data_IF_529677042651
#
_entry.id   IF_529677042651
#
_cell.length_a   1.000
_cell.length_b   1.000
_cell.length_c   1.000
_cell.angle_alpha   90.00
_cell.angle_beta   90.00
_cell.angle_gamma   90.00
#
_symmetry.space_group_name_H-M   'P 1'
#
loop_
_entity.id
_entity.type
_entity.pdbx_description
1 polymer ?
#
# COMPACT_ATOMS: atom_id res chain seq x y z
N UNK A 1 34.86 14.89 59.38
CA UNK A 1 35.35 16.16 59.07
C UNK A 1 36.58 16.51 59.04
N UNK A 2 37.59 15.87 58.79
CA UNK A 2 39.18 16.08 58.59
C UNK A 2 39.35 17.15 57.89
N UNK A 3 39.82 18.46 58.73
CA UNK A 3 40.27 19.34 58.66
C UNK A 3 41.53 19.33 58.69
N UNK A 4 42.47 18.95 57.69
CA UNK A 4 43.58 19.48 57.37
C UNK A 4 44.35 19.79 58.98
N UNK A 5 45.49 18.39 59.31
CA UNK A 5 46.29 18.74 59.98
C UNK A 5 47.71 18.02 59.63
N UNK A 6 48.02 18.60 58.21
CA UNK A 6 49.98 18.27 57.49
C UNK A 6 49.62 19.93 57.15
N UNK A 7 50.42 20.51 56.69
CA UNK A 7 50.25 21.93 55.75
C UNK A 7 51.88 21.57 54.81
N UNK A 8 51.55 20.68 54.29
CA UNK A 8 52.18 20.31 53.08
C UNK A 8 51.78 21.22 51.65
N UNK A 9 52.26 21.92 51.64
CA UNK A 9 51.76 22.96 50.21
C UNK A 9 51.35 21.94 49.26
N UNK A 10 50.61 22.01 48.61
CA UNK A 10 50.25 20.35 47.61
C UNK A 10 50.93 21.14 46.06
N UNK A 11 52.28 20.90 45.34
CA UNK A 11 52.31 21.23 44.59
C UNK A 11 51.53 20.96 43.16
N UNK A 12 51.40 21.90 42.20
CA UNK A 12 50.55 21.53 41.08
C UNK A 12 50.97 20.16 40.14
N UNK A 13 50.26 19.56 39.87
CA UNK A 13 50.49 18.37 39.24
C UNK A 13 51.32 18.34 37.98
N UNK A 14 51.38 19.68 37.51
CA UNK A 14 51.70 19.79 36.54
C UNK A 14 53.58 20.17 36.36
N UNK A 15 53.53 21.06 37.84
CA UNK A 15 54.84 21.48 38.44
C UNK A 15 55.66 19.24 39.02
N UNK A 16 55.05 18.62 39.37
CA UNK A 16 55.53 17.51 39.98
C UNK A 16 56.30 16.65 38.52
N UNK A 17 55.12 16.73 37.59
CA UNK A 17 55.69 15.93 36.29
C UNK A 17 56.58 17.16 35.35
N UNK A 18 56.47 17.86 35.63
CA UNK A 18 57.57 18.93 34.54
C UNK A 18 56.54 18.81 33.02
N UNK A 19 55.17 18.66 33.13
CA UNK A 19 54.17 18.76 31.80
C UNK A 19 53.24 19.80 31.52
N UNK A 20 53.80 20.83 30.92
CA UNK A 20 52.77 21.90 30.69
C UNK A 20 51.00 21.61 29.89
N UNK A 21 51.35 20.33 28.84
CA UNK A 21 50.04 19.44 28.79
C UNK A 21 49.49 18.62 28.88
N UNK A 22 49.99 18.44 30.70
CA UNK A 22 49.33 16.94 31.12
C UNK A 22 47.79 16.80 31.02
N UNK A 23 47.66 18.35 31.58
CA UNK A 23 45.56 18.37 31.87
C UNK A 23 44.88 17.76 30.10
N UNK A 24 45.58 18.44 28.94
CA UNK A 24 45.00 18.05 27.91
C UNK A 24 45.43 16.67 27.33
N UNK A 25 46.07 15.69 27.80
CA UNK A 25 46.13 14.19 28.02
C UNK A 25 45.12 13.92 28.81
N UNK A 26 45.33 14.44 30.08
CA UNK A 26 44.21 14.02 30.86
C UNK A 26 42.79 14.37 30.83
N UNK A 27 42.35 14.88 30.09
CA UNK A 27 41.04 15.19 29.19
C UNK A 27 40.88 14.22 28.01
N UNK A 28 41.92 14.58 27.45
CA UNK A 28 41.95 13.24 26.02
C UNK A 28 41.35 11.48 26.58
N UNK A 29 42.44 11.26 27.80
CA UNK A 29 42.02 9.77 28.31
C UNK A 29 40.99 9.70 29.09
N UNK A 30 40.48 10.90 29.75
CA UNK A 30 38.99 10.61 30.29
C UNK A 30 37.91 10.58 29.01
N UNK A 31 38.01 11.50 27.69
CA UNK A 31 37.03 11.29 27.05
C UNK A 31 36.73 10.07 26.26
N UNK A 32 37.99 9.35 26.12
CA UNK A 32 38.17 8.60 26.12
C UNK A 32 37.76 6.90 26.65
N UNK A 33 38.36 7.26 27.91
CA UNK A 33 37.39 5.88 28.96
C UNK A 33 35.54 6.67 28.49
N UNK A 34 34.96 7.31 28.54
CA UNK A 34 33.71 7.63 28.44
C UNK A 34 33.16 7.38 27.26
N UNK A 35 34.06 7.32 25.98
CA UNK A 35 34.00 7.28 24.91
C UNK A 35 33.80 5.31 24.53
N UNK A 36 34.95 4.89 25.50
CA UNK A 36 35.02 3.28 25.04
C UNK A 36 34.17 2.65 26.39
N UNK A 37 33.77 3.11 27.94
CA UNK A 37 32.48 3.00 28.86
C UNK A 37 30.93 2.85 27.88
N UNK A 38 30.69 4.06 26.52
CA UNK A 38 29.83 3.93 26.11
C UNK A 38 29.49 3.45 25.22
N UNK A 39 30.58 2.83 24.34
CA UNK A 39 30.67 1.95 23.49
C UNK A 39 30.77 0.42 23.99
N UNK A 40 30.53 0.34 25.02
CA UNK A 40 31.25 -1.12 25.65
C UNK A 40 30.15 -1.99 25.80
N UNK A 41 28.76 -1.79 25.74
CA UNK A 41 27.49 -2.10 25.62
C UNK A 41 26.71 -1.90 24.40
N UNK A 42 26.87 -2.51 22.96
CA UNK A 42 25.87 -2.11 21.88
C UNK A 42 25.20 -3.18 22.13
N UNK A 43 23.54 -2.61 22.64
CA UNK A 43 22.76 -3.73 21.78
C UNK A 43 22.54 -3.67 20.09
N UNK A 44 21.92 -5.22 19.77
CA UNK A 44 22.14 -5.68 18.34
C UNK A 44 20.48 -5.97 18.51
N UNK A 45 19.47 -5.95 18.41
CA UNK A 45 18.51 -5.49 17.97
C UNK A 45 18.07 -6.65 16.36
N UNK A 46 17.85 -7.55 16.61
CA UNK A 46 17.06 -8.17 15.55
C UNK A 46 15.34 -8.33 15.32
N UNK A 47 15.14 -7.52 14.64
CA UNK A 47 13.67 -7.13 13.75
C UNK A 47 13.74 -8.85 13.40
N UNK A 48 12.24 -9.45 13.19
CA UNK A 48 12.00 -9.91 12.41
C UNK A 48 12.15 -10.37 10.56
N UNK A 49 12.02 -11.15 9.67
CA UNK A 49 11.71 -10.64 8.24
C UNK A 49 10.73 -9.60 8.01
N UNK A 50 11.20 -8.74 6.99
CA UNK A 50 10.53 -7.18 6.96
C UNK A 50 9.35 -8.22 6.11
N UNK A 51 8.07 -7.12 6.15
CA UNK A 51 7.03 -7.53 5.41
C UNK A 51 6.77 -7.69 3.88
N UNK A 52 6.51 -7.84 3.20
CA UNK A 52 6.32 -8.26 1.67
C UNK A 52 6.28 -6.61 0.97
N UNK A 53 5.29 -6.08 1.81
CA UNK A 53 4.73 -4.91 0.87
C UNK A 53 5.93 -3.67 1.45
N UNK A 54 6.96 -3.81 2.50
CA UNK A 54 8.53 -3.07 2.49
C UNK A 54 9.50 -3.45 1.33
N UNK A 55 9.51 -5.48 1.32
CA UNK A 55 10.38 -5.73 0.34
C UNK A 55 10.33 -5.18 -1.27
N UNK A 56 8.68 -4.59 -1.44
CA UNK A 56 8.10 -4.81 -2.55
C UNK A 56 8.53 -3.20 -3.47
N UNK A 57 8.47 -2.35 -1.87
CA UNK A 57 8.89 -0.69 -2.10
C UNK A 57 10.19 -0.26 -2.15
N UNK A 58 11.43 -1.62 -1.71
CA UNK A 58 12.77 -1.03 -2.20
C UNK A 58 12.60 -1.70 -3.20
N UNK A 59 12.42 -2.97 -4.05
CA UNK A 59 12.47 -3.28 -5.64
C UNK A 59 11.97 -2.23 -6.51
N UNK A 60 11.05 -1.77 -6.08
CA UNK A 60 9.89 -0.85 -6.59
C UNK A 60 11.72 0.92 -6.81
N UNK A 61 11.68 1.29 -5.93
CA UNK A 61 13.07 2.10 -5.71
C UNK A 61 14.33 1.74 -6.52
N UNK A 62 14.78 0.70 -6.43
CA UNK A 62 16.12 -0.08 -6.48
C UNK A 62 15.45 0.06 -8.15
N UNK A 63 14.70 -0.27 -9.28
CA UNK A 63 14.25 -0.28 -10.30
C UNK A 63 14.27 1.40 -10.86
N UNK A 64 13.76 2.06 -10.29
CA UNK A 64 13.90 3.76 -10.37
C UNK A 64 14.99 3.93 -10.37
N UNK A 65 15.82 3.67 -9.55
CA UNK A 65 17.24 4.13 -9.63
C UNK A 65 18.16 3.21 -10.62
N UNK A 66 17.77 2.10 -10.75
CA UNK A 66 18.56 1.46 -12.52
C UNK A 66 17.88 2.06 -13.42
N UNK A 67 16.58 2.48 -13.52
CA UNK A 67 15.97 3.38 -14.80
C UNK A 67 17.07 4.53 -15.01
N UNK A 68 16.53 5.16 -14.02
CA UNK A 68 17.44 7.08 -14.04
C UNK A 68 18.96 6.51 -14.30
N UNK A 69 19.94 5.62 -14.27
CA UNK A 69 21.01 5.36 -14.43
C UNK A 69 21.27 5.28 -15.80
N UNK A 70 20.79 4.34 -16.47
CA UNK A 70 20.23 4.09 -17.79
C UNK A 70 19.98 5.01 -18.98
N UNK A 71 18.86 6.13 -18.35
CA UNK A 71 18.41 6.96 -19.19
C UNK A 71 18.80 8.64 -19.19
N UNK A 72 20.14 8.61 -18.87
CA UNK A 72 21.28 9.55 -18.70
C UNK A 72 21.06 10.21 -20.08
N UNK A 73 20.63 10.26 -20.78
CA UNK A 73 21.13 10.61 -22.45
C UNK A 73 19.64 10.57 -23.22
N UNK A 74 18.23 10.75 -22.95
CA UNK A 74 17.16 11.20 -22.99
C UNK A 74 16.32 11.70 -22.42
N UNK A 75 16.66 13.46 -21.96
CA UNK A 75 15.45 14.16 -21.26
C UNK A 75 14.59 14.67 -22.57
N UNK A 76 12.98 13.61 -21.91
CA UNK A 76 11.90 14.59 -22.97
C UNK A 76 11.07 14.44 -21.72
N UNK A 77 10.21 15.52 -21.57
CA UNK A 77 9.32 16.14 -21.04
C UNK A 77 8.20 15.23 -20.52
N UNK A 78 7.36 15.02 -19.98
CA UNK A 78 6.25 14.83 -19.52
C UNK A 78 5.54 15.35 -18.19
N UNK A 79 5.77 16.92 -18.04
CA UNK A 79 4.95 17.73 -17.07
C UNK A 79 3.57 17.76 -17.76
N UNK A 80 2.90 18.01 -16.91
CA UNK A 80 0.96 18.61 -16.44
C UNK A 80 -0.01 18.01 -17.77
N UNK A 81 -0.18 17.04 -17.31
CA UNK A 81 -1.88 16.67 -17.55
C UNK A 81 -2.57 16.26 -16.29
N UNK A 82 -3.46 17.52 -15.96
CA UNK A 82 -4.04 17.53 -14.79
C UNK A 82 -5.07 18.55 -14.48
N UNK A 83 -5.70 18.89 -15.78
CA UNK A 83 -6.41 19.89 -16.35
C UNK A 83 -7.73 19.65 -17.25
N UNK A 84 -8.49 18.86 -16.24
CA UNK A 84 -9.88 18.32 -16.65
C UNK A 84 -10.24 17.07 -16.04
N UNK A 85 -10.25 17.13 -15.16
CA UNK A 85 -11.14 15.94 -13.90
C UNK A 85 -12.46 16.61 -13.39
N UNK A 86 -13.40 16.79 -14.00
CA UNK A 86 -15.21 16.63 -13.91
C UNK A 86 -14.91 15.73 -12.44
N UNK A 87 -15.66 16.46 -11.57
CA UNK A 87 -16.09 15.82 -9.83
C UNK A 87 -16.36 13.88 -10.38
N UNK A 88 -15.70 13.13 -10.19
CA UNK A 88 -15.72 11.65 -10.53
C UNK A 88 -16.23 11.29 -8.87
N UNK A 89 -17.02 10.62 -8.87
CA UNK A 89 -17.07 9.15 -7.12
C UNK A 89 -15.91 8.38 -7.31
N UNK A 90 -15.46 8.62 -5.98
CA UNK A 90 -14.06 7.55 -5.70
C UNK A 90 -14.78 6.71 -4.50
N UNK A 91 -14.38 5.09 -4.57
CA UNK A 91 -14.72 4.50 -3.74
C UNK A 91 -13.78 4.55 -3.11
N UNK A 92 -13.59 5.39 -1.38
CA UNK A 92 -12.41 5.20 -0.45
C UNK A 92 -12.15 3.93 0.39
N UNK A 93 -13.45 3.15 0.86
CA UNK A 93 -13.60 2.13 1.69
C UNK A 93 -13.92 1.09 0.99
N UNK A 94 -13.66 -0.20 1.21
CA UNK A 94 -13.96 -1.88 0.79
C UNK A 94 -15.49 -1.84 1.49
N UNK A 95 -16.16 -1.33 2.48
CA UNK A 95 -17.36 -1.02 2.77
C UNK A 95 -18.48 -0.44 2.25
N UNK A 96 -17.63 0.55 1.93
CA UNK A 96 -18.07 1.66 0.77
C UNK A 96 -18.69 0.57 -0.52
N UNK A 97 -17.66 0.09 -1.10
CA UNK A 97 -18.36 -0.59 -2.20
C UNK A 97 -19.06 -1.91 -1.92
N UNK A 98 -18.98 -2.51 -0.79
CA UNK A 98 -19.90 -3.52 -0.50
C UNK A 98 -21.52 -2.42 -0.19
N UNK A 99 -21.44 -1.81 0.41
CA UNK A 99 -22.54 -0.83 0.45
C UNK A 99 -23.16 -0.71 -1.16
N UNK A 100 -22.62 -0.23 -1.80
CA UNK A 100 -22.96 0.09 -3.60
C UNK A 100 -22.93 -1.20 -3.85
N UNK A 101 -22.72 -2.45 -3.80
CA UNK A 101 -23.17 -3.23 -5.01
C UNK A 101 -23.76 -4.37 -4.28
N UNK A 102 -24.01 -4.25 -2.98
CA UNK A 102 -24.68 -4.94 -2.36
C UNK A 102 -23.76 -6.45 -2.26
N UNK A 103 -23.82 -7.25 -1.35
CA UNK A 103 -22.99 -8.70 -0.67
C UNK A 103 -23.10 -9.38 -1.87
N UNK A 104 -24.14 -9.69 -2.33
CA UNK A 104 -23.80 -10.96 -3.48
C UNK A 104 -22.85 -10.91 -4.42
N UNK A 105 -23.15 -9.24 -5.29
CA UNK A 105 -22.05 -8.93 -6.02
C UNK A 105 -21.08 -8.30 -5.74
N UNK A 106 -20.61 -7.93 -4.15
CA UNK A 106 -19.49 -7.76 -3.81
C UNK A 106 -18.67 -9.42 -4.08
N UNK A 107 -19.20 -10.26 -3.14
CA UNK A 107 -18.66 -11.92 -2.82
C UNK A 107 -18.20 -12.17 -4.62
N UNK A 108 -19.14 -12.36 -5.33
CA UNK A 108 -18.63 -12.31 -6.32
C UNK A 108 -17.10 -12.04 -7.03
N UNK A 109 -17.34 -10.58 -7.11
CA UNK A 109 -16.05 -9.72 -7.44
C UNK A 109 -15.02 -10.35 -6.45
N UNK A 110 -15.13 -9.73 -5.38
CA UNK A 110 -13.85 -10.39 -4.35
C UNK A 110 -13.11 -11.79 -4.44
N UNK A 111 -14.43 -12.91 -4.56
CA UNK A 111 -13.99 -14.33 -4.74
C UNK A 111 -13.16 -14.13 -5.97
N UNK A 112 -13.60 -13.62 -7.36
CA UNK A 112 -12.84 -13.38 -8.53
C UNK A 112 -11.38 -12.76 -8.30
N UNK A 113 -11.30 -11.87 -7.68
CA UNK A 113 -9.48 -11.14 -7.19
C UNK A 113 -9.00 -12.11 -6.16
N UNK A 114 -9.53 -12.18 -4.88
CA UNK A 114 -8.79 -13.09 -4.06
C UNK A 114 -8.07 -14.21 -5.31
N UNK A 115 -9.16 -14.86 -6.05
CA UNK A 115 -8.83 -16.02 -6.79
C UNK A 115 -7.28 -16.02 -7.94
N UNK A 116 -6.73 -14.25 -8.37
CA UNK A 116 -6.24 -14.09 -9.21
C UNK A 116 -6.74 -14.06 -10.15
N UNK A 117 -8.21 -14.46 -10.47
CA UNK A 117 -8.83 -14.07 -12.34
C UNK A 117 -8.33 -12.57 -12.51
N UNK A 118 -9.02 -12.28 -13.96
CA UNK A 118 -8.57 -11.51 -14.14
C UNK A 118 -10.56 -10.52 -13.93
N UNK A 119 -10.28 -8.73 -13.34
CA UNK A 119 -11.17 -8.45 -13.31
C UNK A 119 -10.86 -7.26 -14.53
N UNK A 120 -11.86 -7.07 -15.32
CA UNK A 120 -12.43 -6.24 -16.30
C UNK A 120 -13.33 -5.23 -15.72
N UNK A 121 -12.98 -3.95 -15.39
CA UNK A 121 -13.93 -2.95 -15.43
C UNK A 121 -14.26 -1.83 -16.73
N UNK A 122 -15.08 -2.05 -16.72
CA UNK A 122 -15.47 -1.05 -18.16
C UNK A 122 -16.29 -0.18 -17.78
N UNK A 123 -16.45 1.35 -18.11
CA UNK A 123 -17.37 2.39 -18.01
C UNK A 123 -16.32 3.49 -17.93
N UNK A 124 -17.15 4.59 -17.78
CA UNK A 124 -16.83 5.91 -17.57
C UNK A 124 -17.43 6.25 -16.06
N UNK A 125 -16.53 7.33 -15.61
CA UNK A 125 -15.29 8.34 -15.59
C UNK A 125 -14.01 7.30 -14.93
N UNK A 126 -12.82 7.52 -15.86
CA UNK A 126 -11.78 6.92 -15.07
C UNK A 126 -11.41 6.81 -13.80
N UNK A 127 -11.77 7.98 -13.59
CA UNK A 127 -11.56 8.05 -11.65
C UNK A 127 -12.24 6.85 -11.14
N UNK A 128 -13.35 6.74 -11.62
CA UNK A 128 -13.97 5.97 -10.96
C UNK A 128 -13.78 4.30 -10.93
N UNK A 129 -13.12 4.31 -12.47
CA UNK A 129 -12.57 3.03 -12.37
C UNK A 129 -11.28 2.44 -11.48
N UNK A 130 -10.29 3.41 -11.17
CA UNK A 130 -9.40 3.58 -10.99
C UNK A 130 -9.63 3.39 -9.14
N UNK A 131 -10.58 3.82 -8.68
CA UNK A 131 -11.09 3.57 -7.44
C UNK A 131 -11.41 2.30 -6.86
N UNK A 132 -12.24 1.79 -7.94
CA UNK A 132 -12.56 0.25 -7.75
C UNK A 132 -10.96 -0.63 -7.74
N UNK A 133 -10.36 -0.16 -8.31
CA UNK A 133 -8.77 -0.94 -8.50
C UNK A 133 -8.04 -0.75 -6.97
N UNK A 134 -7.77 0.54 -6.58
CA UNK A 134 -7.58 0.64 -5.35
C UNK A 134 -8.05 -0.25 -4.19
N UNK A 135 -9.21 -0.03 -4.12
CA UNK A 135 -10.21 -0.37 -3.40
C UNK A 135 -9.84 -1.87 -3.12
N UNK A 136 -9.97 -2.61 -4.38
CA UNK A 136 -9.74 -4.08 -4.51
C UNK A 136 -8.20 -5.02 -4.36
N UNK A 137 -7.49 -4.16 -4.41
CA UNK A 137 -6.10 -3.65 -4.66
C UNK A 137 -5.57 -4.57 -2.61
N UNK A 138 -6.58 -3.52 -1.99
CA UNK A 138 -6.44 -3.98 -0.52
C UNK A 138 -6.66 -5.59 -0.10
N UNK A 139 -7.30 -6.64 -1.01
CA UNK A 139 -7.62 -7.87 -0.93
C UNK A 139 -6.58 -9.04 -1.22
N UNK A 140 -5.42 -8.53 -1.68
CA UNK A 140 -4.36 -9.16 -2.46
C UNK A 140 -2.96 -8.52 -1.96
N UNK A 141 -1.82 -9.79 -2.16
CA UNK A 141 -0.74 -9.15 -1.98
C UNK A 141 -0.17 -7.74 -3.11
N UNK A 142 0.75 -7.29 -2.79
CA UNK A 142 1.17 -5.85 -3.45
C UNK A 142 1.92 -6.97 -4.90
N UNK A 143 2.56 -7.83 -4.48
CA UNK A 143 3.08 -8.74 -6.07
C UNK A 143 1.84 -9.21 -6.51
N UNK A 144 1.04 -9.70 -6.41
CA UNK A 144 -0.18 -10.47 -7.22
C UNK A 144 -0.80 -9.46 -7.71
N UNK A 145 -0.95 -7.83 -7.78
CA UNK A 145 -1.44 -6.72 -8.30
C UNK A 145 -0.63 -6.36 -9.70
N UNK A 146 -1.17 -6.73 -10.93
CA UNK A 146 -0.72 -5.91 -12.02
C UNK A 146 -2.16 -5.25 -12.91
N UNK A 147 -2.25 -3.92 -13.23
CA UNK A 147 -3.20 -2.68 -13.21
C UNK A 147 -2.59 -2.51 -14.56
N UNK A 148 -3.60 -2.45 -15.63
CA UNK A 148 -3.41 -1.55 -16.85
C UNK A 148 -4.58 -0.40 -16.30
N UNK A 149 -4.53 0.50 -15.88
CA UNK A 149 -5.55 1.79 -15.42
C UNK A 149 -6.62 1.80 -16.32
N UNK A 150 -6.59 2.34 -17.60
CA UNK A 150 -7.29 2.69 -19.06
C UNK A 150 -6.94 2.12 -20.27
N UNK A 151 -7.61 1.31 -21.05
CA UNK A 151 -6.98 1.23 -22.14
C UNK A 151 -8.05 1.40 -23.41
N UNK A 152 -7.90 1.26 -24.61
CA UNK A 152 -8.81 1.23 -25.26
C UNK A 152 -8.93 -0.05 -25.74
N UNK A 153 -8.22 -1.24 -26.04
CA UNK A 153 -8.13 -2.63 -26.61
C UNK A 153 -7.86 -3.69 -25.38
N UNK A 154 -8.54 -4.61 -25.16
CA UNK A 154 -8.53 -6.00 -24.36
C UNK A 154 -7.07 -6.22 -24.25
N UNK A 155 -7.08 -6.37 -23.50
CA UNK A 155 -5.33 -7.07 -22.79
C UNK A 155 -5.83 -8.16 -22.28
N UNK A 156 -4.73 -9.36 -22.33
CA UNK A 156 -5.01 -10.59 -22.55
C UNK A 156 -4.62 -10.70 -20.16
N UNK A 157 -5.28 -11.62 -19.69
CA UNK A 157 -4.62 -12.32 -18.64
C UNK A 157 -3.37 -12.51 -17.97
N UNK A 158 -2.91 -12.90 -18.63
CA UNK A 158 -0.83 -12.93 -18.80
C UNK A 158 -0.52 -11.52 -18.43
N UNK A 159 -1.23 -10.43 -19.29
CA UNK A 159 0.09 -9.29 -18.96
C UNK A 159 -1.21 -8.36 -17.83
N UNK A 160 -1.99 -8.42 -17.59
CA UNK A 160 -2.87 -7.87 -16.03
C UNK A 160 -3.54 -8.76 -15.14
N UNK A 161 -3.96 -8.58 -14.25
CA UNK A 161 -5.27 -9.17 -13.65
C UNK A 161 -6.11 -7.97 -13.24
N UNK A 162 -6.06 -6.71 -13.25
CA UNK A 162 -6.60 -5.51 -13.56
C UNK A 162 -6.90 -5.32 -15.03
N UNK A 163 -7.43 -4.85 -15.74
CA UNK A 163 -8.04 -4.17 -16.80
C UNK A 163 -9.05 -3.13 -16.46
N UNK A 164 -9.05 -1.72 -16.73
CA UNK A 164 -9.67 -0.66 -17.41
C UNK A 164 -9.62 -1.03 -18.91
N UNK A 165 -11.28 -0.57 -18.80
CA UNK A 165 -11.60 -0.47 -20.86
C UNK A 165 -13.18 0.51 -20.60
N UNK A 166 -11.99 1.09 -21.62
CA UNK A 166 -13.25 2.15 -22.65
C UNK A 166 -14.89 1.26 -22.83
N UNK A 167 -15.87 2.07 -22.59
CA UNK A 167 -17.56 1.45 -23.41
C UNK A 167 -17.27 0.59 -24.09
N UNK A 168 -16.87 1.47 -25.25
CA UNK A 168 -16.87 1.12 -26.50
C UNK A 168 -15.91 -0.07 -27.21
N UNK A 169 -14.86 -0.58 -26.02
CA UNK A 169 -14.11 -1.98 -26.23
C UNK A 169 -14.45 -2.79 -26.10
N UNK A 170 -14.44 -4.03 -27.81
CA UNK A 170 -14.70 -5.05 -27.79
C UNK A 170 -14.05 -6.17 -26.95
N UNK A 171 -14.60 -7.19 -26.12
CA UNK A 171 -14.24 -7.86 -25.70
C UNK A 171 -14.30 -9.30 -26.01
N UNK A 172 -13.08 -10.56 -27.07
CA UNK A 172 -13.29 -11.80 -27.17
C UNK A 172 -14.30 -12.28 -27.04
N UNK A 173 -15.13 -12.95 -27.47
CA UNK A 173 -16.13 -13.78 -27.06
C UNK A 173 -15.62 -14.90 -26.47
N UNK A 174 -14.70 -16.12 -26.67
CA UNK A 174 -13.93 -16.80 -26.15
C UNK A 174 -13.73 -16.57 -24.39
N UNK A 175 -13.70 -15.62 -24.45
CA UNK A 175 -13.26 -14.70 -23.09
C UNK A 175 -15.05 -14.90 -22.24
N UNK A 176 -15.81 -13.94 -22.88
CA UNK A 176 -16.89 -13.78 -21.85
C UNK A 176 -17.52 -15.61 -21.99
N UNK A 177 -17.06 -16.51 -22.51
CA UNK A 177 -17.42 -18.23 -22.04
C UNK A 177 -16.85 -18.70 -20.96
N UNK A 178 -15.60 -18.15 -20.49
CA UNK A 178 -14.76 -18.38 -19.81
C UNK A 178 -14.87 -18.46 -18.24
N UNK A 179 -14.42 -18.93 -17.26
CA UNK A 179 -14.54 -18.57 -16.03
C UNK A 179 -13.67 -18.00 -15.27
N UNK A 180 -12.39 -17.77 -16.07
CA UNK A 180 -11.21 -16.91 -15.25
C UNK A 180 -11.21 -15.17 -15.57
N UNK A 181 -12.40 -15.05 -16.34
CA UNK A 181 -12.71 -13.40 -15.49
C UNK A 181 -14.01 -12.60 -15.33
N UNK A 182 -13.76 -11.57 -14.72
CA UNK A 182 -14.76 -11.28 -14.11
C UNK A 182 -15.14 -9.96 -14.66
N UNK A 183 -16.45 -8.90 -15.51
CA UNK A 183 -16.16 -7.62 -15.62
C UNK A 183 -17.24 -7.22 -15.22
N UNK A 184 -16.94 -5.70 -15.04
CA UNK A 184 -18.11 -5.12 -14.36
C UNK A 184 -18.52 -4.22 -15.30
N UNK A 185 -19.60 -3.54 -15.58
CA UNK A 185 -19.98 -2.90 -16.61
C UNK A 185 -20.02 -1.79 -15.33
N UNK A 186 -20.08 -0.69 -15.77
CA UNK A 186 -20.28 0.79 -15.33
C UNK A 186 -21.36 1.25 -16.43
N UNK A 187 -22.27 1.34 -16.39
CA UNK A 187 -23.32 2.70 -16.63
C UNK A 187 -24.53 3.87 -15.82
N UNK A 188 -23.93 4.85 -16.85
CA UNK A 188 -24.41 6.51 -15.90
C UNK A 188 -25.65 5.93 -16.49
N UNK A 189 -26.71 6.44 -15.20
CA UNK A 189 -28.16 6.39 -15.50
C UNK A 189 -28.15 8.04 -15.25
N UNK A 190 -29.37 8.75 -16.40
CA UNK A 190 -29.71 9.86 -15.89
C UNK A 190 -31.20 9.97 -15.65
N UNK A 191 -31.22 9.76 -14.40
CA UNK A 191 -32.55 9.93 -13.69
C UNK A 191 -32.88 11.25 -13.36
N UNK A 192 -33.79 12.17 -14.26
CA UNK A 192 -34.20 13.31 -14.63
C UNK A 192 -34.59 13.82 -13.22
N UNK A 193 -35.13 13.24 -12.29
CA UNK A 193 -35.77 13.58 -11.05
C UNK A 193 -34.85 14.14 -9.93
N UNK A 194 -34.89 15.53 -10.10
CA UNK A 194 -34.22 16.39 -8.48
C UNK A 194 -34.49 15.44 -7.11
N UNK A 195 -33.59 14.86 -6.21
CA UNK A 195 -33.74 15.50 -4.66
C UNK A 195 -31.98 15.06 -4.51
N UNK A 196 -31.27 15.88 -4.02
CA UNK A 196 -30.58 15.44 -2.52
C UNK A 196 -30.43 14.27 -2.09
N UNK A 197 -29.52 13.29 -2.36
CA UNK A 197 -29.34 12.20 -1.93
C UNK A 197 -27.87 12.67 -1.75
N UNK A 198 -26.84 12.40 -0.68
CA UNK A 198 -25.55 12.70 -0.56
C UNK A 198 -24.78 11.18 -1.19
N UNK A 199 -25.39 10.64 -1.47
CA UNK A 199 -24.61 9.41 -2.18
C UNK A 199 -24.31 9.37 -3.53
N UNK A 200 -22.90 9.93 -4.34
CA UNK A 200 -22.43 10.45 -5.39
C UNK A 200 -22.81 8.90 -6.82
N UNK A 201 -23.13 7.93 -6.03
CA UNK A 201 -22.69 6.48 -7.01
C UNK A 201 -24.15 6.31 -7.15
N UNK A 202 -25.19 7.22 -6.99
CA UNK A 202 -26.69 6.80 -7.57
C UNK A 202 -26.95 7.20 -8.77
N UNK A 203 -25.98 7.83 -9.46
CA UNK A 203 -26.20 7.74 -11.00
C UNK A 203 -25.46 6.90 -11.66
N UNK A 204 -24.74 5.71 -11.07
CA UNK A 204 -24.19 4.99 -11.56
C UNK A 204 -25.19 3.69 -11.27
N UNK A 205 -24.90 2.37 -12.26
CA UNK A 205 -25.12 1.23 -12.26
C UNK A 205 -24.10 0.39 -13.17
N UNK A 206 -24.13 -0.40 -11.66
CA UNK A 206 -22.82 -1.67 -12.26
C UNK A 206 -23.96 -3.21 -12.27
N UNK A 207 -23.32 -3.56 -13.42
CA UNK A 207 -23.93 -4.79 -13.90
C UNK A 207 -22.43 -5.67 -13.67
N UNK A 208 -22.50 -6.73 -12.72
CA UNK A 208 -21.67 -7.40 -12.59
C UNK A 208 -21.71 -9.40 -13.39
N UNK A 209 -20.72 -9.38 -14.58
CA UNK A 209 -20.79 -10.58 -15.27
C UNK A 209 -19.71 -11.58 -14.89
N UNK A 210 -19.83 -13.00 -14.02
CA UNK A 210 -18.97 -13.57 -14.01
C UNK A 210 -19.53 -15.27 -13.56
N UNK A 211 -18.62 -16.12 -12.87
CA UNK A 211 -19.01 -17.16 -12.45
C UNK A 211 -18.59 -17.45 -11.13
N UNK A 212 -19.04 -18.27 -9.93
CA UNK A 212 -18.54 -18.19 -8.67
C UNK A 212 -18.42 -19.71 -9.10
N UNK A 213 -17.51 -19.96 -8.24
CA UNK A 213 -16.89 -21.78 -8.18
C UNK A 213 -17.69 -21.90 -6.18
N UNK A 214 -18.44 -23.22 -6.28
CA UNK A 214 -19.28 -23.64 -5.55
C UNK A 214 -18.66 -23.73 -3.77
N UNK A 215 -17.33 -23.17 -3.74
CA UNK A 215 -16.22 -23.20 -2.81
C UNK A 215 -15.96 -22.12 -2.12
N UNK A 216 -16.30 -21.42 -1.96
CA UNK A 216 -15.27 -20.10 -1.64
C UNK A 216 -14.20 -19.80 -0.81
N UNK A 217 -13.14 -19.49 -1.02
CA UNK A 217 -11.85 -19.24 0.09
C UNK A 217 -12.27 -18.87 1.58
N UNK A 218 -11.91 -19.84 2.40
CA UNK A 218 -12.48 -18.96 4.41
C UNK A 218 -11.88 -17.55 4.30
N UNK A 219 -10.91 -17.36 3.84
CA UNK A 219 -10.00 -15.89 3.84
C UNK A 219 -11.49 -14.73 3.60
N UNK A 220 -12.27 -15.37 2.48
CA UNK A 220 -13.20 -13.97 2.16
C UNK A 220 -14.67 -14.48 2.91
N UNK A 221 -14.57 -15.54 3.30
CA UNK A 221 -15.64 -15.15 4.78
C UNK A 221 -15.07 -14.42 5.80
N UNK A 222 -14.75 -14.46 6.39
CA UNK A 222 -13.86 -13.74 7.16
C UNK A 222 -13.79 -12.38 7.16
N UNK A 223 -12.93 -12.13 6.05
CA UNK A 223 -13.49 -10.70 5.65
C UNK A 223 -14.93 -10.18 5.27
N UNK A 224 -15.80 -10.70 4.68
CA UNK A 224 -16.80 -10.14 4.37
C UNK A 224 -17.96 -10.11 5.81
N UNK A 225 -17.54 -11.21 7.07
CA UNK A 225 -18.10 -11.24 8.37
C UNK A 225 -17.35 -10.04 8.88
N UNK A 226 -16.43 -9.55 8.31
CA UNK A 226 -15.74 -8.45 9.59
C UNK A 226 -15.51 -7.17 8.81
N UNK A 227 -16.84 -7.27 7.09
CA UNK A 227 -16.95 -6.05 6.86
C UNK A 227 -18.55 -6.03 7.17
N UNK A 228 -18.85 -6.42 7.36
CA UNK A 228 -20.47 -6.98 7.98
C UNK A 228 -20.86 -6.21 9.50
N UNK A 229 -19.47 -6.50 10.29
CA UNK A 229 -19.70 -6.03 11.24
C UNK A 229 -19.57 -4.16 12.07
N UNK A 230 -19.88 -3.70 11.78
CA UNK A 230 -20.31 -2.14 12.32
C UNK A 230 -19.59 -1.63 13.61
N UNK A 231 -19.29 -2.39 14.28
CA UNK A 231 -18.64 -2.14 15.77
C UNK A 231 -17.08 -2.17 15.35
N UNK A 232 -16.18 -2.53 14.04
CA UNK A 232 -14.89 -2.09 13.11
C UNK A 232 -15.01 -0.81 13.02
N UNK A 233 -14.03 0.32 13.75
CA UNK A 233 -13.95 1.40 12.57
C UNK A 233 -12.73 1.06 11.22
N UNK A 234 -12.87 1.96 10.57
CA UNK A 234 -12.17 1.32 9.57
C UNK A 234 -10.91 1.42 9.48
N UNK A 235 -9.78 1.44 10.45
CA UNK A 235 -8.52 1.72 10.93
C UNK A 235 -7.99 0.47 11.24
N UNK A 236 -9.08 -0.33 12.29
CA UNK A 236 -9.11 -1.45 12.68
C UNK A 236 -9.44 -2.53 11.49
N UNK A 237 -10.51 -2.32 10.59
CA UNK A 237 -10.44 -2.94 9.52
C UNK A 237 -9.43 -3.39 8.86
N UNK A 238 -8.75 -2.57 8.44
CA UNK A 238 -7.54 -2.51 7.58
C UNK A 238 -6.06 -2.93 8.50
N UNK A 239 -6.06 -2.46 9.74
CA UNK A 239 -5.10 -3.74 10.57
C UNK A 239 -5.51 -4.89 10.26
N UNK A 240 -7.00 -5.64 10.48
CA UNK A 240 -7.20 -7.05 10.18
C UNK A 240 -7.38 -7.26 9.28
N UNK A 241 -7.58 -6.78 7.84
CA UNK A 241 -7.19 -7.26 6.85
C UNK A 241 -5.49 -7.07 6.22
N UNK A 242 -4.39 -6.42 6.82
CA UNK A 242 -3.36 -6.94 6.40
C UNK A 242 -3.01 -8.05 7.40
N UNK A 243 -3.18 -8.48 8.64
CA UNK A 243 -3.19 -9.92 9.47
C UNK A 243 -3.41 -10.61 9.01
N UNK A 244 -4.89 -10.60 8.44
CA UNK A 244 -5.47 -11.60 7.53
C UNK A 244 -4.41 -12.07 6.07
N UNK A 245 -3.97 -11.10 5.44
CA UNK A 245 -3.30 -11.60 4.29
C UNK A 245 -1.94 -12.00 4.70
N UNK A 246 -1.25 -11.58 5.86
CA UNK A 246 -0.29 -12.03 6.45
C UNK A 246 -0.05 -13.44 6.84
N UNK A 247 -1.56 -13.95 7.26
CA UNK A 247 -1.74 -15.14 8.05
C UNK A 247 -1.94 -16.04 6.73
N UNK A 248 -2.28 -15.60 5.49
CA UNK A 248 -2.44 -16.54 4.54
C UNK A 248 -1.26 -16.68 3.43
N UNK A 249 -0.43 -15.65 3.47
CA UNK A 249 1.03 -15.80 2.80
C UNK A 249 2.29 -16.57 3.80
N UNK A 250 1.72 -16.86 4.96
CA UNK A 250 2.77 -17.69 5.29
C UNK A 250 2.43 -19.32 5.27
#
# INVERSE_FOLDING_TARGET
VLRRQHKASFRAIQDLTKDKHLFHYLHLYFSWILKAGAHRVTEKVLEGPPREELLTDYEAQQTDEAVLAVNTDNKSESTAADEKKGWSPVFTTLRQMLQVLGFAKFHLLAFNVVQGNQLIVRGQPEGLVLSIFETLKILIPSRCFKCVPYSDVYKESWTCNFLGLKTDTEIPTHILESHLYTLMDIKEQFNSSEQTSNNPFKHYSFEIRGKELVHGPQILKKIEEALLNKHFSDSVLDQYLCALKEEWME
#
